data_IF_509023689207
#
_entry.id   IF_509023689207
#
_cell.length_a   1.000
_cell.length_b   1.000
_cell.length_c   1.000
_cell.angle_alpha   90.00
_cell.angle_beta   90.00
_cell.angle_gamma   90.00
#
_symmetry.space_group_name_H-M   'P 1'
#
loop_
_entity.id
_entity.type
_entity.pdbx_description
1 polymer ?
#
# COMPACT_ATOMS: atom_id res chain seq x y z
N UNK A 1 38.55 51.76 4.60
CA UNK A 1 38.47 51.00 6.34
C UNK A 1 37.05 50.33 6.13
N UNK A 2 36.26 50.24 4.84
CA UNK A 2 35.13 49.78 4.74
C UNK A 2 34.76 48.42 4.28
N UNK A 3 36.09 47.35 3.79
CA UNK A 3 36.02 46.50 2.92
C UNK A 3 36.35 45.20 3.37
N UNK A 4 36.66 45.40 5.02
CA UNK A 4 36.66 44.31 6.10
C UNK A 4 35.51 43.60 6.26
N UNK A 5 34.52 44.41 6.87
CA UNK A 5 33.55 44.16 7.80
C UNK A 5 32.41 43.41 6.85
N UNK A 6 32.57 43.27 5.29
CA UNK A 6 31.72 42.42 4.72
C UNK A 6 31.99 41.13 4.53
N UNK A 7 33.13 40.80 4.80
CA UNK A 7 33.70 39.02 4.56
C UNK A 7 33.62 38.44 6.05
N UNK A 8 33.39 38.83 7.36
CA UNK A 8 32.62 38.42 8.16
C UNK A 8 31.28 37.99 8.45
N UNK A 9 30.61 38.82 8.16
CA UNK A 9 29.05 38.13 7.99
C UNK A 9 28.90 37.15 7.16
N UNK A 10 29.17 37.15 5.86
CA UNK A 10 29.19 35.83 5.11
C UNK A 10 29.85 34.53 5.51
N UNK A 11 30.48 34.37 6.41
CA UNK A 11 31.17 33.42 6.95
C UNK A 11 30.56 32.72 8.22
N UNK A 12 29.99 33.59 8.81
CA UNK A 12 29.15 33.24 10.12
C UNK A 12 27.74 32.48 9.58
N UNK A 13 27.02 32.92 8.13
CA UNK A 13 25.83 32.93 7.57
C UNK A 13 26.07 30.97 7.08
N UNK A 14 27.06 30.70 6.71
CA UNK A 14 27.52 30.14 6.06
C UNK A 14 27.55 28.73 7.29
N UNK A 15 28.47 29.14 8.41
CA UNK A 15 28.90 28.14 9.40
C UNK A 15 27.38 27.38 10.23
N UNK A 16 26.41 29.07 10.19
CA UNK A 16 25.21 28.22 10.52
C UNK A 16 23.96 27.44 9.58
N UNK A 17 24.26 27.57 8.64
CA UNK A 17 23.25 26.54 8.04
C UNK A 17 24.13 25.39 8.04
N UNK A 18 25.61 25.10 7.71
CA UNK A 18 26.07 23.89 7.86
C UNK A 18 25.78 23.12 9.16
N UNK A 19 25.35 23.82 10.30
CA UNK A 19 25.19 23.55 11.50
C UNK A 19 23.83 22.67 11.67
N UNK A 20 23.08 23.23 10.78
CA UNK A 20 21.20 23.42 10.93
C UNK A 20 21.25 21.71 9.82
N UNK A 21 22.16 21.53 8.83
CA UNK A 21 21.94 20.46 7.98
C UNK A 21 22.61 19.47 8.54
N UNK A 22 23.74 19.35 9.02
CA UNK A 22 24.58 18.12 10.03
C UNK A 22 23.57 18.10 10.96
N UNK A 23 22.71 18.63 11.97
CA UNK A 23 21.99 18.27 12.72
C UNK A 23 20.67 17.42 12.46
N UNK A 24 20.26 17.89 11.23
CA UNK A 24 19.01 17.78 10.81
C UNK A 24 19.31 16.22 10.26
N UNK A 25 21.01 15.94 8.75
CA UNK A 25 21.34 14.43 9.19
C UNK A 25 21.31 13.30 9.81
N UNK A 26 21.85 14.42 10.91
CA UNK A 26 22.51 13.04 12.49
C UNK A 26 21.08 12.64 12.97
N UNK A 27 19.87 13.81 12.77
CA UNK A 27 18.35 13.22 13.51
C UNK A 27 17.72 11.58 12.77
N UNK A 28 18.27 11.70 11.31
CA UNK A 28 17.79 10.99 10.57
C UNK A 28 18.66 9.50 10.06
N UNK A 29 19.41 9.70 11.02
CA UNK A 29 20.62 8.85 10.93
C UNK A 29 20.61 7.98 12.75
N UNK A 30 19.76 8.80 13.17
CA UNK A 30 19.64 7.93 14.44
C UNK A 30 18.94 6.54 14.65
N UNK A 31 19.78 5.68 14.94
CA UNK A 31 19.48 4.01 15.11
C UNK A 31 18.35 4.25 16.16
N UNK A 32 17.99 5.17 17.21
CA UNK A 32 17.20 5.02 18.11
C UNK A 32 16.05 5.65 17.37
N UNK A 33 15.36 5.83 16.34
CA UNK A 33 14.13 6.70 15.47
C UNK A 33 13.54 5.39 14.96
N UNK A 34 12.48 4.70 15.13
CA UNK A 34 11.95 3.60 14.39
C UNK A 34 11.93 4.39 13.30
N UNK A 35 11.94 3.49 12.17
CA UNK A 35 11.07 3.09 10.98
C UNK A 35 10.09 3.49 10.77
N UNK A 36 9.59 4.36 9.89
CA UNK A 36 8.02 4.68 9.28
C UNK A 36 6.91 3.09 9.78
N UNK A 37 7.87 2.18 9.05
CA UNK A 37 7.33 0.63 9.02
C UNK A 37 7.26 0.45 10.60
N UNK A 38 8.27 0.30 10.98
CA UNK A 38 8.29 -0.17 12.81
C UNK A 38 7.26 0.95 13.71
N UNK A 39 7.14 2.10 13.25
CA UNK A 39 6.32 2.81 14.02
C UNK A 39 4.36 2.30 13.80
N UNK A 40 4.10 2.09 12.33
CA UNK A 40 3.03 1.80 12.07
C UNK A 40 2.76 0.09 12.66
N UNK A 41 3.51 -0.44 12.74
CA UNK A 41 3.77 -1.88 13.07
C UNK A 41 3.36 -2.15 14.50
N UNK A 42 4.13 -0.96 15.41
CA UNK A 42 4.07 -0.84 16.79
C UNK A 42 2.60 -0.32 17.24
N UNK A 43 1.63 1.03 16.53
CA UNK A 43 0.23 1.13 16.47
C UNK A 43 -0.42 0.17 16.22
N UNK A 44 -0.48 -0.48 14.95
CA UNK A 44 -1.09 -1.36 14.27
C UNK A 44 -1.13 -2.86 15.46
N UNK A 45 -0.21 -2.71 16.10
CA UNK A 45 0.24 -4.19 16.76
C UNK A 45 -0.47 -3.84 18.11
N UNK A 46 -0.10 -2.81 18.87
CA UNK A 46 -0.20 -2.36 20.33
C UNK A 46 -2.07 -2.97 20.98
N UNK A 47 -3.10 -2.58 20.04
CA UNK A 47 -4.25 -3.32 20.72
C UNK A 47 -4.79 -4.39 20.20
N UNK A 48 -4.19 -5.49 19.88
CA UNK A 48 -4.42 -6.89 19.34
C UNK A 48 -3.74 -7.45 20.39
N UNK A 49 -2.95 -7.70 21.40
CA UNK A 49 -2.23 -8.34 22.41
C UNK A 49 -3.66 -9.06 23.44
N UNK A 50 -4.82 -8.37 23.46
CA UNK A 50 -5.85 -8.81 24.28
C UNK A 50 -6.70 -9.44 23.14
N UNK A 51 -6.63 -9.18 21.63
CA UNK A 51 -8.30 -9.76 20.85
C UNK A 51 -8.11 -11.51 21.32
N UNK A 52 -9.95 -11.62 21.00
CA UNK A 52 -10.30 -12.77 21.23
C UNK A 52 -9.68 -13.80 20.39
N UNK A 53 -9.18 -14.92 20.75
CA UNK A 53 -8.15 -16.24 19.94
C UNK A 53 -9.28 -16.14 18.73
N UNK A 54 -10.24 -16.04 18.62
CA UNK A 54 -11.19 -16.00 17.03
C UNK A 54 -10.86 -15.02 16.40
N UNK A 55 -10.50 -14.18 16.74
CA UNK A 55 -10.40 -12.55 15.85
C UNK A 55 -9.03 -12.58 15.87
N UNK A 56 -7.93 -13.02 16.70
CA UNK A 56 -6.90 -13.31 16.09
C UNK A 56 -6.13 -13.34 14.72
N UNK A 57 -6.66 -13.79 13.82
CA UNK A 57 -6.32 -14.54 12.27
C UNK A 57 -6.54 -13.42 11.44
N UNK A 58 -8.42 -12.79 11.87
CA UNK A 58 -8.69 -12.05 11.21
C UNK A 58 -7.68 -9.97 11.47
N UNK A 59 -7.35 -9.91 12.14
CA UNK A 59 -6.37 -9.26 13.07
C UNK A 59 -5.30 -8.92 12.44
N UNK A 60 -4.40 -10.37 12.61
CA UNK A 60 -3.21 -10.42 11.91
C UNK A 60 -3.10 -10.46 10.13
N UNK A 61 -4.04 -10.42 9.43
CA UNK A 61 -3.98 -10.05 8.12
C UNK A 61 -4.67 -8.91 8.00
N UNK A 62 -5.20 -8.40 8.69
CA UNK A 62 -5.34 -6.74 8.39
C UNK A 62 -4.67 -6.04 8.48
N UNK A 63 -3.59 -6.16 9.21
CA UNK A 63 -2.36 -6.02 10.01
C UNK A 63 -1.03 -5.61 8.84
N UNK A 64 -0.90 -7.18 8.10
CA UNK A 64 -0.48 -7.26 7.35
C UNK A 64 -1.10 -6.86 5.94
N UNK A 65 -1.83 -6.77 5.51
CA UNK A 65 -2.97 -5.60 4.88
C UNK A 65 -2.43 -4.12 4.58
N UNK A 66 -2.55 -3.55 5.82
CA UNK A 66 -1.93 -2.09 5.93
C UNK A 66 -0.72 -2.03 5.86
N UNK A 67 0.00 -2.81 6.50
CA UNK A 67 1.51 -2.59 6.27
C UNK A 67 1.54 -2.44 5.20
N UNK A 68 1.28 -3.78 4.18
CA UNK A 68 1.85 -3.93 2.58
C UNK A 68 1.06 -2.40 2.01
N UNK A 69 0.13 -2.04 2.22
CA UNK A 69 -0.03 -0.81 1.75
C UNK A 69 0.38 0.52 2.02
N UNK A 70 0.58 0.80 3.15
CA UNK A 70 1.81 2.01 3.63
C UNK A 70 2.94 1.94 2.76
N UNK A 71 3.12 0.53 3.15
CA UNK A 71 5.08 1.04 2.11
C UNK A 71 4.76 0.85 0.94
N UNK A 72 3.31 0.17 0.21
CA UNK A 72 3.21 0.59 -1.13
C UNK A 72 2.95 1.76 -1.75
N UNK A 73 2.60 2.93 -0.70
CA UNK A 73 2.39 4.08 -1.19
C UNK A 73 3.35 4.83 -0.74
N UNK A 74 4.44 4.36 -0.27
CA UNK A 74 5.73 5.15 -0.39
C UNK A 74 6.46 5.23 -1.53
N UNK A 75 6.39 6.54 -2.34
CA UNK A 75 6.72 6.46 -3.60
C UNK A 75 8.00 7.54 -3.42
N UNK A 76 8.92 6.99 -4.82
CA UNK A 76 9.50 8.47 -5.01
C UNK A 76 9.02 8.87 -5.84
N UNK A 77 9.00 10.43 -6.08
CA UNK A 77 8.31 11.29 -6.66
C UNK A 77 8.52 11.38 -8.59
N UNK A 78 8.19 10.93 -9.04
CA UNK A 78 8.02 10.84 -10.73
C UNK A 78 8.47 12.25 -11.80
N UNK A 79 7.93 13.04 -11.17
CA UNK A 79 7.53 14.68 -11.22
C UNK A 79 6.36 14.78 -11.98
N UNK A 80 5.59 13.62 -12.35
CA UNK A 80 3.86 13.75 -12.78
C UNK A 80 3.33 12.88 -11.91
N UNK A 81 2.58 14.16 -11.53
CA UNK A 81 1.26 13.89 -10.72
C UNK A 81 0.13 12.94 -10.87
N UNK A 82 0.07 12.42 -11.95
CA UNK A 82 -0.78 11.43 -12.49
C UNK A 82 -0.59 10.43 -12.47
N UNK A 83 0.69 10.22 -12.68
CA UNK A 83 1.46 8.72 -12.50
C UNK A 83 1.64 8.23 -10.83
N UNK A 84 1.95 9.42 -10.01
CA UNK A 84 1.99 9.38 -8.72
C UNK A 84 1.03 8.89 -8.02
N UNK A 85 0.10 9.90 -8.23
CA UNK A 85 -1.35 9.36 -8.32
C UNK A 85 -1.84 7.76 -8.11
N UNK A 86 -1.85 7.76 -9.13
CA UNK A 86 -2.16 6.22 -9.96
C UNK A 86 -0.94 4.76 -9.25
N UNK A 87 -0.01 5.29 -8.58
CA UNK A 87 0.59 4.68 -8.21
C UNK A 87 0.73 4.12 -6.19
N UNK A 88 0.31 5.46 -6.23
CA UNK A 88 0.02 5.42 -4.17
C UNK A 88 -1.68 4.60 -4.19
N UNK A 89 -2.17 4.99 -4.80
CA UNK A 89 -4.22 4.91 -5.26
C UNK A 89 -4.23 3.14 -5.43
N UNK A 90 -3.25 2.35 -6.49
CA UNK A 90 -3.16 0.99 -6.74
C UNK A 90 -2.75 0.80 -5.72
N UNK A 91 -1.44 0.86 -4.60
CA UNK A 91 -1.26 0.03 -3.29
C UNK A 91 -2.45 0.47 -2.60
N UNK A 92 -3.08 1.53 -2.36
CA UNK A 92 -4.39 1.69 -1.58
C UNK A 92 -5.50 0.71 -1.77
N UNK A 93 -5.55 0.50 -2.91
CA UNK A 93 -6.68 0.29 -3.33
C UNK A 93 -6.53 -1.66 -2.84
N UNK A 94 -4.69 -2.00 -3.63
CA UNK A 94 -4.86 -3.33 -3.23
C UNK A 94 -5.07 -3.78 -1.42
N UNK A 95 -4.67 -3.06 -0.49
CA UNK A 95 -4.99 -2.99 0.68
C UNK A 95 -6.48 -3.20 1.24
N UNK A 96 -6.81 -2.84 0.47
CA UNK A 96 -8.58 -2.40 0.81
C UNK A 96 -8.88 -3.77 0.08
N UNK A 97 -8.46 -4.03 -1.12
CA UNK A 97 -8.99 -5.76 -1.57
C UNK A 97 -8.55 -6.96 -0.10
N UNK A 98 -7.45 -6.52 0.22
CA UNK A 98 -6.58 -7.86 1.09
C UNK A 98 -7.21 -7.83 2.27
N UNK A 99 -7.64 -6.72 2.90
CA UNK A 99 -8.66 -6.32 4.16
C UNK A 99 -9.89 -7.18 3.38
N UNK A 100 -10.71 -6.85 2.60
CA UNK A 100 -12.16 -7.19 2.15
C UNK A 100 -11.60 -8.93 1.98
N UNK A 101 -10.69 -9.40 1.54
CA UNK A 101 -10.33 -10.95 1.26
C UNK A 101 -10.68 -11.48 3.23
N UNK A 102 -9.61 -10.80 3.84
CA UNK A 102 -10.12 -11.34 5.37
C UNK A 102 -11.67 -11.41 6.09
N UNK A 103 -12.18 -10.39 5.47
CA UNK A 103 -13.78 -10.43 6.03
C UNK A 103 -14.60 -11.32 5.32
N UNK A 104 -14.46 -11.81 4.05
CA UNK A 104 -15.04 -13.08 3.59
C UNK A 104 -14.03 -14.59 4.12
N UNK A 105 -12.90 -14.10 4.72
CA UNK A 105 -12.19 -15.64 5.29
C UNK A 105 -13.23 -15.31 7.13
N UNK A 106 -13.29 -14.71 7.47
CA UNK A 106 -13.50 -14.66 8.79
C UNK A 106 -14.79 -14.22 9.45
N UNK A 107 -15.10 -12.73 8.46
CA UNK A 107 -16.39 -12.57 8.89
C UNK A 107 -17.68 -13.59 8.80
N UNK A 108 -18.61 -13.07 9.88
CA UNK A 108 -20.16 -13.76 9.61
C UNK A 108 -21.16 -13.14 9.34
N UNK A 109 -21.25 -11.73 9.36
CA UNK A 109 -22.17 -11.20 8.72
C UNK A 109 -22.62 -11.44 7.84
N UNK A 110 -23.48 -11.41 6.54
CA UNK A 110 -23.83 -11.66 5.53
C UNK A 110 -23.37 -10.55 4.60
N UNK A 111 -24.40 -9.35 5.39
CA UNK A 111 -24.57 -8.00 4.83
C UNK A 111 -23.05 -7.44 4.39
N UNK A 112 -22.06 -7.65 5.45
CA UNK A 112 -20.47 -6.98 5.33
C UNK A 112 -19.50 -8.06 4.30
N UNK A 113 -20.00 -9.25 4.15
CA UNK A 113 -19.45 -10.22 3.28
C UNK A 113 -19.60 -9.59 1.88
N UNK A 114 -21.07 -9.16 1.60
CA UNK A 114 -21.47 -8.87 0.00
C UNK A 114 -20.67 -8.08 0.06
N UNK A 115 -20.82 -6.70 0.87
CA UNK A 115 -19.95 -5.74 0.65
C UNK A 115 -18.53 -5.65 0.47
N UNK A 116 -18.11 -6.55 1.12
CA UNK A 116 -16.36 -6.97 1.09
C UNK A 116 -16.40 -7.66 -0.51
N UNK A 117 -17.39 -8.28 -0.89
CA UNK A 117 -16.82 -8.73 -2.25
C UNK A 117 -17.20 -7.46 -3.40
N UNK A 118 -18.57 -6.44 -3.10
CA UNK A 118 -18.05 -5.61 -4.01
C UNK A 118 -16.74 -4.59 -3.85
N UNK A 119 -16.29 -4.34 -2.80
CA UNK A 119 -15.13 -3.47 -2.55
C UNK A 119 -13.81 -4.54 -3.79
N UNK A 120 -13.71 -5.50 -3.49
CA UNK A 120 -12.59 -6.61 -4.28
C UNK A 120 -13.22 -6.22 -5.62
N UNK A 121 -14.06 -6.26 -5.80
CA UNK A 121 -14.41 -6.29 -8.00
C UNK A 121 -14.31 -4.83 -7.91
N UNK A 122 -14.66 -3.60 -7.29
CA UNK A 122 -14.84 -2.04 -7.72
C UNK A 122 -13.61 -2.19 -7.82
N UNK A 123 -12.55 -2.19 -6.39
CA UNK A 123 -11.25 -1.77 -6.53
C UNK A 123 -10.21 -2.01 -7.66
N UNK A 124 -10.69 -3.99 -8.11
CA UNK A 124 -9.65 -4.31 -9.00
C UNK A 124 -9.80 -3.42 -10.72
N UNK A 125 -11.73 -2.85 -10.67
CA UNK A 125 -12.10 -2.47 -11.44
C UNK A 125 -11.19 -0.79 -12.02
N UNK A 126 -10.99 -0.23 -10.60
CA UNK A 126 -10.46 1.21 -10.51
C UNK A 126 -9.21 1.35 -10.55
N UNK A 127 -8.20 0.17 -10.23
CA UNK A 127 -6.60 -0.18 -10.67
C UNK A 127 -6.59 -0.74 -12.04
N UNK A 128 -7.82 -1.43 -12.79
CA UNK A 128 -7.26 -1.31 -14.18
C UNK A 128 -7.93 -0.03 -14.92
N UNK A 129 -9.05 1.24 -14.07
CA UNK A 129 -8.97 1.91 -15.12
C UNK A 129 -7.78 3.12 -15.01
N UNK A 130 -7.02 3.01 -13.91
CA UNK A 130 -5.85 3.65 -13.51
C UNK A 130 -4.89 3.04 -14.84
N UNK A 131 -4.46 2.25 -14.58
CA UNK A 131 -3.53 1.66 -15.44
C UNK A 131 -3.96 2.13 -17.27
N UNK A 132 -4.74 1.90 -17.74
CA UNK A 132 -5.62 2.31 -18.84
C UNK A 132 -5.55 3.46 -18.84
N UNK A 133 -5.63 4.57 -18.17
CA UNK A 133 -5.36 6.22 -18.17
C UNK A 133 -4.26 6.14 -18.62
N UNK A 134 -3.16 5.77 -18.07
CA UNK A 134 -1.16 5.87 -18.15
C UNK A 134 -1.20 4.86 -19.18
N UNK A 135 -2.29 4.63 -19.96
CA UNK A 135 -1.44 3.72 -21.25
C UNK A 135 -0.47 1.99 -20.64
N UNK A 136 -0.65 1.85 -19.51
CA UNK A 136 -0.17 0.76 -18.81
C UNK A 136 -0.62 -0.74 -19.39
N UNK A 137 -0.04 -1.87 -19.43
CA UNK A 137 -0.92 -3.08 -19.08
C UNK A 137 -1.93 -3.07 -18.54
N UNK A 138 -3.13 -4.25 -18.53
CA UNK A 138 -3.78 -4.30 -17.45
C UNK A 138 -3.07 -5.47 -16.50
N UNK A 139 -3.66 -5.51 -15.45
CA UNK A 139 -3.11 -6.69 -14.84
C UNK A 139 -3.46 -8.27 -15.42
N UNK A 140 -3.23 -8.98 -15.16
CA UNK A 140 -3.62 -10.52 -15.11
C UNK A 140 -5.02 -10.74 -14.53
N UNK A 141 -5.81 -10.96 -15.33
CA UNK A 141 -7.38 -11.37 -15.10
C UNK A 141 -7.74 -12.40 -13.77
N UNK A 142 -7.56 -12.03 -12.71
CA UNK A 142 -7.74 -12.73 -11.62
C UNK A 142 -9.41 -13.87 -11.23
N UNK A 143 -9.26 -14.83 -10.61
CA UNK A 143 -10.62 -15.32 -11.18
C UNK A 143 -11.31 -14.64 -10.02
N UNK A 144 -12.68 -14.68 -10.37
CA UNK A 144 -13.84 -14.09 -9.58
C UNK A 144 -13.68 -14.87 -7.71
N UNK A 145 -13.96 -14.23 -6.84
CA UNK A 145 -13.47 -14.79 -5.18
C UNK A 145 -14.62 -15.81 -4.95
N UNK A 146 -15.58 -16.11 -5.73
CA UNK A 146 -16.90 -16.45 -5.21
C UNK A 146 -16.58 -18.23 -6.50
N UNK A 147 -15.65 -18.28 -7.15
CA UNK A 147 -15.59 -19.44 -7.93
C UNK A 147 -15.17 -20.06 -7.74
N UNK A 148 -15.68 -21.38 -7.20
CA UNK A 148 -14.59 -22.94 -6.26
C UNK A 148 -13.58 -23.12 -7.45
N UNK A 149 -12.54 -23.38 -7.18
CA UNK A 149 -11.63 -23.87 -7.65
C UNK A 149 -11.28 -25.08 -8.80
N UNK A 150 -12.32 -25.82 -8.62
CA UNK A 150 -12.68 -26.93 -9.04
C UNK A 150 -13.51 -27.27 -10.19
N UNK A 151 -13.60 -26.01 -11.02
CA UNK A 151 -14.60 -25.99 -11.83
C UNK A 151 -13.81 -25.91 -13.76
N UNK A 152 -12.03 -25.53 -13.10
CA UNK A 152 -11.22 -25.29 -14.02
C UNK A 152 -11.11 -26.98 -14.81
N UNK A 153 -11.58 -28.06 -14.62
CA UNK A 153 -11.06 -28.99 -15.42
C UNK A 153 -12.70 -30.12 -15.73
N UNK A 154 -13.13 -29.73 -16.70
CA UNK A 154 -14.02 -30.63 -17.39
C UNK A 154 -14.65 -29.52 -18.69
N UNK A 155 -14.08 -28.91 -19.25
CA UNK A 155 -15.05 -28.59 -20.63
C UNK A 155 -14.85 -29.97 -21.45
N UNK A 156 -15.95 -30.82 -21.62
CA UNK A 156 -15.98 -32.28 -22.59
C UNK A 156 -15.45 -31.69 -24.28
N UNK A 157 -14.75 -31.67 -24.85
CA UNK A 157 -14.75 -31.12 -25.96
C UNK A 157 -15.35 -32.19 -26.74
N UNK A 158 -16.19 -30.55 -27.57
CA UNK A 158 -17.06 -31.41 -28.56
C UNK A 158 -16.39 -31.96 -29.96
N UNK A 159 -16.35 -33.17 -30.02
CA UNK A 159 -15.59 -33.34 -31.20
C UNK A 159 -17.09 -33.12 -32.68
N UNK A 160 -16.15 -32.59 -33.21
CA UNK A 160 -16.63 -32.49 -34.78
C UNK A 160 -17.12 -33.83 -35.75
N UNK A 161 -18.24 -33.38 -36.14
CA UNK A 161 -19.00 -34.81 -36.31
C UNK A 161 -18.75 -34.75 -38.45
N UNK A 162 -18.04 -35.66 -39.40
CA UNK A 162 -18.18 -35.63 -40.01
C UNK A 162 -18.85 -35.47 -40.97
N UNK A 163 -19.12 -34.95 -42.04
CA UNK A 163 -20.38 -34.90 -43.30
C UNK A 163 -20.07 -35.57 -44.64
#
# INVERSE_FOLDING_TARGET
MLLFIRSRFCLSSVAAAAGLIATAMALAADPAVPSLAEYIATICSAPFHSAPPEEAPFLAENVGAMTTMIVGMEIMPSGDVDTDFAAMMAAHHQGAIDMAQAELRHGRNEQLRRIAQEIIVTQQQEIAAMRLALGQPLPPSLAAPDQPSDLSTGAPQATPTPQ
#
